data_IF_020983614305
#
_entry.id   IF_020983614305
#
_cell.length_a   1.000
_cell.length_b   1.000
_cell.length_c   1.000
_cell.angle_alpha   90.00
_cell.angle_beta   90.00
_cell.angle_gamma   90.00
#
_symmetry.space_group_name_H-M   'P 1'
#
loop_
_entity.id
_entity.type
_entity.pdbx_description
1 polymer ?
#
# COMPACT_ATOMS: atom_id res chain seq x y z
N UNK A 1 21.74 -11.27 -13.59
CA UNK A 1 21.87 -10.34 -12.67
C UNK A 1 21.87 -9.17 -13.15
N UNK A 2 22.20 -8.77 -14.37
CA UNK A 2 22.24 -7.39 -15.02
C UNK A 2 20.46 -6.85 -15.70
N UNK A 3 20.03 -8.16 -16.23
CA UNK A 3 18.79 -7.74 -17.00
C UNK A 3 17.63 -8.07 -15.03
N UNK A 4 17.87 -8.45 -14.38
CA UNK A 4 16.96 -8.07 -13.15
C UNK A 4 17.13 -7.10 -12.57
N UNK A 5 18.55 -6.45 -12.07
CA UNK A 5 18.62 -5.16 -11.87
C UNK A 5 17.75 -3.97 -12.85
N UNK A 6 18.05 -4.23 -14.22
CA UNK A 6 17.18 -3.71 -14.98
C UNK A 6 15.60 -3.42 -15.13
N UNK A 7 15.48 -4.87 -14.51
CA UNK A 7 13.74 -4.52 -14.53
C UNK A 7 13.35 -3.88 -13.28
N UNK A 8 14.19 -4.33 -12.02
CA UNK A 8 13.82 -3.50 -10.93
C UNK A 8 13.69 -2.19 -11.31
N UNK A 9 14.67 -1.31 -11.86
CA UNK A 9 15.13 0.03 -11.65
C UNK A 9 13.48 1.13 -12.71
N UNK A 10 13.13 -0.05 -13.84
CA UNK A 10 12.38 -0.01 -14.54
C UNK A 10 11.33 0.41 -13.77
N UNK A 11 11.04 -1.33 -13.13
CA UNK A 11 9.99 -0.88 -12.18
C UNK A 11 9.77 0.21 -11.26
N UNK A 12 10.75 0.99 -10.63
CA UNK A 12 10.78 1.73 -9.49
C UNK A 12 10.32 3.14 -10.32
N UNK A 13 11.14 3.25 -11.40
CA UNK A 13 10.19 4.60 -12.28
C UNK A 13 8.90 4.36 -12.69
N UNK A 14 8.35 3.61 -13.08
CA UNK A 14 7.17 3.05 -13.19
C UNK A 14 6.51 3.36 -12.13
N UNK A 15 6.57 2.46 -10.99
CA UNK A 15 5.88 3.15 -9.67
C UNK A 15 5.89 4.28 -9.35
N UNK A 16 7.12 4.77 -9.14
CA UNK A 16 7.18 6.54 -9.17
C UNK A 16 6.58 7.44 -9.77
N UNK A 17 6.64 6.99 -10.99
CA UNK A 17 5.46 7.95 -11.80
C UNK A 17 4.14 7.68 -11.31
N UNK A 18 3.65 6.35 -11.29
CA UNK A 18 2.17 6.01 -11.01
C UNK A 18 1.90 6.40 -9.61
N UNK A 19 3.29 6.40 -8.72
CA UNK A 19 2.77 6.89 -7.68
C UNK A 19 2.37 8.64 -7.25
N UNK A 20 3.46 9.40 -8.24
CA UNK A 20 3.39 10.99 -7.98
C UNK A 20 2.20 11.45 -8.99
N UNK A 21 1.69 10.73 -9.66
CA UNK A 21 -0.02 10.59 -10.76
C UNK A 21 -0.90 10.74 -9.42
N UNK A 22 -1.26 9.53 -8.42
CA UNK A 22 -2.10 9.44 -7.76
C UNK A 22 -2.04 9.93 -6.88
N UNK A 23 -0.62 10.59 -6.10
CA UNK A 23 -0.60 12.12 -5.57
C UNK A 23 -1.11 13.21 -5.86
N UNK A 24 -1.61 13.29 -7.20
CA UNK A 24 -1.84 14.72 -7.26
C UNK A 24 -0.65 15.91 -6.98
N UNK A 25 0.49 15.35 -7.34
CA UNK A 25 1.83 15.86 -7.31
C UNK A 25 1.80 16.26 -5.92
N UNK A 26 1.43 15.75 -4.49
CA UNK A 26 1.32 16.49 -3.41
C UNK A 26 2.83 15.68 -2.97
N UNK A 27 3.70 16.48 -2.86
CA UNK A 27 5.03 16.10 -2.07
C UNK A 27 5.15 16.11 -0.42
N UNK A 28 4.92 15.58 0.34
CA UNK A 28 4.95 15.39 2.08
C UNK A 28 6.17 15.44 2.16
N UNK A 29 6.82 16.64 3.60
CA UNK A 29 8.14 16.01 4.34
C UNK A 29 7.81 14.71 4.79
N UNK A 30 8.31 14.08 4.47
CA UNK A 30 8.44 12.63 4.77
C UNK A 30 9.80 11.91 5.87
N UNK A 31 10.01 12.15 6.71
CA UNK A 31 10.82 11.22 7.84
C UNK A 31 10.70 10.59 8.80
N UNK A 32 10.88 9.19 7.69
CA UNK A 32 10.39 7.94 8.35
C UNK A 32 11.30 7.65 9.67
N UNK A 33 12.19 8.16 9.99
CA UNK A 33 12.64 7.81 11.20
C UNK A 33 12.16 8.27 12.50
N UNK A 34 10.83 9.51 12.32
CA UNK A 34 9.76 10.15 13.48
C UNK A 34 9.09 8.72 13.33
N UNK A 35 8.74 7.78 12.45
CA UNK A 35 7.72 7.30 12.37
C UNK A 35 7.52 5.89 13.63
N UNK A 36 6.41 5.90 14.54
CA UNK A 36 6.33 5.03 15.13
C UNK A 36 5.74 4.10 15.15
N UNK A 37 5.86 2.82 15.52
CA UNK A 37 5.64 1.73 15.36
C UNK A 37 5.70 0.31 16.30
N UNK A 38 5.42 0.10 17.08
CA UNK A 38 5.01 -0.61 17.97
C UNK A 38 4.79 -2.51 17.80
N UNK A 39 5.88 -2.73 17.68
CA UNK A 39 5.73 -4.33 17.22
C UNK A 39 4.58 -5.19 18.55
N UNK A 40 4.59 -4.74 19.54
CA UNK A 40 4.10 -5.60 20.36
C UNK A 40 2.69 -5.46 20.75
N UNK A 41 2.13 -3.92 19.52
CA UNK A 41 0.73 -3.99 19.29
C UNK A 41 -0.11 -4.83 18.77
N UNK A 42 -1.18 -5.49 19.49
CA UNK A 42 -1.79 -6.58 18.22
C UNK A 42 -2.81 -6.67 18.59
N UNK A 43 -3.63 -4.96 18.98
CA UNK A 43 -5.42 -4.77 18.66
C UNK A 43 -5.41 -4.62 16.79
N UNK A 44 -6.74 -5.36 17.21
CA UNK A 44 -7.47 -5.40 15.60
C UNK A 44 -7.46 -3.98 14.94
N UNK A 45 -6.45 -3.83 13.94
CA UNK A 45 -6.73 -2.10 13.14
C UNK A 45 -5.32 -1.65 13.11
N UNK A 46 -4.67 -2.11 14.19
CA UNK A 46 -3.67 -1.31 14.54
C UNK A 46 -2.18 -1.56 13.29
N UNK A 47 -1.81 -0.26 12.93
CA UNK A 47 -0.49 -0.56 12.51
C UNK A 47 0.09 0.96 12.44
N UNK A 48 1.03 1.38 12.48
CA UNK A 48 1.82 2.13 12.43
C UNK A 48 0.80 3.90 11.39
N UNK A 49 0.10 3.30 10.39
CA UNK A 49 -0.85 4.28 10.36
C UNK A 49 -1.74 5.03 10.99
N UNK A 50 -2.27 3.93 11.99
CA UNK A 50 -3.17 4.39 13.04
C UNK A 50 -2.44 4.18 14.35
N UNK A 51 -0.79 4.52 14.88
CA UNK A 51 -0.28 4.74 15.77
C UNK A 51 -0.73 6.54 16.25
N UNK A 52 -1.37 6.53 17.44
CA UNK A 52 -1.94 8.37 17.22
C UNK A 52 -0.80 8.63 17.05
N UNK A 53 0.31 8.71 18.06
CA UNK A 53 1.83 9.82 17.73
C UNK A 53 2.02 10.04 16.63
N UNK A 54 2.04 9.14 15.30
CA UNK A 54 2.31 9.78 14.30
C UNK A 54 1.57 10.60 13.79
N UNK A 55 -0.03 10.89 14.20
CA UNK A 55 -0.82 11.77 13.34
C UNK A 55 -1.45 11.54 11.59
N UNK A 56 -1.47 10.35 11.82
CA UNK A 56 -1.78 10.02 9.88
C UNK A 56 -2.79 9.84 9.58
N UNK A 57 -3.81 9.76 10.71
CA UNK A 57 -5.59 8.98 9.97
C UNK A 57 -6.20 10.34 9.23
N UNK A 58 -5.68 11.45 9.13
CA UNK A 58 -6.48 12.33 8.42
C UNK A 58 -5.41 13.00 7.20
N UNK A 59 -4.36 12.23 6.90
CA UNK A 59 -3.42 12.93 6.27
C UNK A 59 -3.70 12.76 4.29
N UNK A 60 -4.74 11.51 4.54
CA UNK A 60 -5.07 11.84 2.84
C UNK A 60 -5.89 12.97 2.55
N UNK A 61 -6.84 13.63 3.81
CA UNK A 61 -7.73 14.34 2.77
C UNK A 61 -6.62 15.66 2.11
N UNK A 62 -5.76 16.16 2.98
CA UNK A 62 -4.58 16.55 1.75
C UNK A 62 -4.35 16.23 0.12
N UNK A 63 -4.62 15.06 0.26
CA UNK A 63 -3.85 14.11 -1.27
C UNK A 63 -6.08 14.49 -1.67
N UNK A 64 -7.05 14.72 -0.84
CA UNK A 64 -8.41 14.51 -1.45
C UNK A 64 -8.45 15.89 -1.98
N UNK A 65 -8.28 16.78 -1.15
CA UNK A 65 -8.14 18.09 -2.04
C UNK A 65 -7.94 18.64 -2.78
N UNK A 66 -7.02 18.09 -3.06
CA UNK A 66 -5.95 18.20 -4.32
C UNK A 66 -6.01 17.39 -5.66
N UNK A 67 -6.65 16.70 -5.64
CA UNK A 67 -7.74 15.85 -6.08
C UNK A 67 -8.56 16.20 -6.61
N UNK A 68 -9.91 16.75 -5.57
CA UNK A 68 -10.78 17.35 -6.54
C UNK A 68 -10.70 18.91 -6.94
N UNK A 69 -9.78 19.91 -6.60
CA UNK A 69 -9.68 20.88 -7.10
C UNK A 69 -8.49 20.83 -8.49
N UNK A 70 -8.10 19.51 -8.93
CA UNK A 70 -6.91 19.95 -10.03
C UNK A 70 -7.74 20.31 -11.10
N UNK A 71 -6.69 21.30 -12.00
CA UNK A 71 -7.61 22.18 -12.91
C UNK A 71 -7.80 21.09 -14.32
N UNK A 72 -6.53 20.23 -14.44
CA UNK A 72 -6.79 19.52 -15.51
C UNK A 72 -7.19 17.77 -15.77
N UNK A 73 -7.42 17.60 -14.46
CA UNK A 73 -7.54 15.54 -14.16
C UNK A 73 -8.21 15.51 -13.13
N UNK A 74 -8.99 16.68 -12.21
CA UNK A 74 -9.92 16.38 -11.29
C UNK A 74 -10.79 15.77 -11.14
N UNK A 75 -10.89 15.21 -9.96
CA UNK A 75 -12.43 13.62 -9.61
C UNK A 75 -13.21 14.80 -9.69
N UNK A 76 -14.02 15.47 -9.23
CA UNK A 76 -15.19 16.40 -9.43
C UNK A 76 -14.99 17.77 -10.22
N UNK A 77 -16.60 17.14 -11.10
CA UNK A 77 -17.27 18.52 -11.78
C UNK A 77 -18.14 18.86 -11.72
N UNK A 78 -18.97 19.84 -12.29
CA UNK A 78 -19.54 21.29 -11.48
C UNK A 78 -21.00 20.26 -10.73
N UNK A 79 -21.35 19.10 -11.11
CA UNK A 79 -23.05 18.37 -10.12
C UNK A 79 -22.16 17.36 -9.45
N UNK A 80 -20.68 17.25 -8.95
CA UNK A 80 -20.71 16.31 -7.50
C UNK A 80 -19.15 15.79 -8.90
N UNK A 81 -19.21 13.85 -8.17
CA UNK A 81 -17.97 13.16 -8.61
C UNK A 81 -18.25 13.23 -10.18
N UNK A 82 -17.24 12.75 -11.26
CA UNK A 82 -16.68 12.11 -12.40
C UNK A 82 -16.59 10.98 -11.96
N UNK A 83 -17.61 10.57 -12.43
CA UNK A 83 -17.10 8.91 -12.58
C UNK A 83 -16.32 8.60 -13.04
N UNK A 84 -15.88 8.73 -14.72
CA UNK A 84 -15.18 8.72 -15.36
C UNK A 84 -13.44 9.13 -15.08
N UNK A 85 -13.32 10.25 -14.81
CA UNK A 85 -11.70 10.59 -13.81
C UNK A 85 -11.43 9.76 -12.72
N UNK A 86 -13.06 9.06 -11.63
CA UNK A 86 -12.76 8.62 -10.49
C UNK A 86 -12.46 7.11 -11.20
N UNK A 87 -13.19 6.63 -12.24
CA UNK A 87 -12.57 5.32 -12.65
C UNK A 87 -11.39 5.07 -13.22
N UNK A 88 -10.69 6.14 -13.54
CA UNK A 88 -9.68 5.94 -14.44
C UNK A 88 -8.40 6.35 -13.45
N UNK A 89 -8.68 7.13 -12.28
CA UNK A 89 -8.29 6.78 -11.01
C UNK A 89 -8.08 5.62 -10.22
N UNK A 90 -9.22 4.66 -10.08
CA UNK A 90 -8.91 3.29 -9.47
C UNK A 90 -8.28 2.60 -10.36
N UNK A 91 -8.10 2.80 -11.91
CA UNK A 91 -7.58 1.38 -12.89
C UNK A 91 -5.98 1.83 -12.69
N UNK A 92 -5.56 3.45 -12.63
CA UNK A 92 -4.02 3.51 -12.18
C UNK A 92 -3.25 2.64 -11.15
N UNK A 93 -4.33 3.26 -9.95
CA UNK A 93 -4.94 2.34 -8.90
C UNK A 93 -3.92 1.30 -8.95
N UNK A 94 -4.88 0.34 -9.75
CA UNK A 94 -4.88 -1.17 -9.44
C UNK A 94 -3.17 -1.38 -10.45
N UNK A 95 -2.98 -0.53 -11.42
CA UNK A 95 -1.92 -0.55 -12.16
C UNK A 95 -0.54 -0.44 -11.95
N UNK A 96 -0.26 0.41 -10.40
CA UNK A 96 0.48 0.79 -9.63
C UNK A 96 0.67 -0.34 -8.20
N UNK A 97 -0.62 -0.87 -7.99
CA UNK A 97 -0.42 -1.59 -6.73
C UNK A 97 0.30 -3.01 -7.06
N UNK A 98 -0.02 -3.66 -8.23
CA UNK A 98 1.13 -4.48 -9.58
C UNK A 98 2.26 -4.40 -9.17
N UNK A 99 2.25 -3.56 -10.11
CA UNK A 99 3.49 -3.05 -10.05
C UNK A 99 4.15 -3.03 -8.57
N UNK A 100 4.05 -2.27 -7.50
CA UNK A 100 4.68 -2.01 -6.35
C UNK A 100 4.93 -3.45 -5.80
N UNK A 101 3.86 -4.75 -6.02
CA UNK A 101 3.79 -5.68 -5.33
C UNK A 101 5.05 -6.94 -6.15
N UNK A 102 5.22 -6.29 -7.40
CA UNK A 102 6.83 -6.79 -7.86
C UNK A 102 7.84 -6.44 -7.96
N UNK A 103 8.34 -4.92 -7.28
CA UNK A 103 8.78 -4.06 -7.07
C UNK A 103 9.16 -4.51 -5.64
N UNK A 104 8.34 -5.03 -4.93
CA UNK A 104 8.75 -5.59 -3.47
C UNK A 104 9.11 -6.88 -3.44
N UNK A 105 8.50 -7.54 -4.03
CA UNK A 105 9.08 -9.09 -4.96
C UNK A 105 9.97 -9.07 -5.14
N UNK A 106 11.14 -8.30 -5.83
CA UNK A 106 12.17 -8.03 -6.63
C UNK A 106 12.96 -7.71 -5.75
N UNK A 107 13.29 -6.85 -5.07
CA UNK A 107 13.66 -5.83 -4.05
C UNK A 107 13.88 -6.56 -2.48
N UNK A 108 13.05 -7.08 -2.06
CA UNK A 108 12.96 -7.48 -0.73
C UNK A 108 13.93 -8.74 -0.29
N UNK A 109 15.30 -9.12 -1.20
CA UNK A 109 15.95 -9.77 -1.04
C UNK A 109 15.81 -11.45 -1.30
N UNK A 110 16.10 -12.40 -0.57
CA UNK A 110 15.73 -13.65 -1.02
C UNK A 110 14.43 -13.93 -1.27
N UNK A 111 14.01 -13.95 -2.84
CA UNK A 111 12.17 -14.12 -2.82
C UNK A 111 11.30 -14.76 -2.08
N UNK A 112 10.78 -14.32 -1.49
CA UNK A 112 9.38 -14.23 -0.50
C UNK A 112 8.73 -14.96 -1.56
N UNK A 113 8.29 -16.66 -1.90
CA UNK A 113 6.71 -16.88 -2.54
C UNK A 113 6.05 -16.19 -2.84
N UNK A 114 5.75 -15.82 -3.85
CA UNK A 114 4.53 -14.67 -4.40
C UNK A 114 3.20 -14.99 -3.46
N UNK A 115 2.56 -16.21 -2.97
CA UNK A 115 1.87 -16.64 -2.10
C UNK A 115 2.21 -16.19 -0.45
N UNK A 116 3.30 -15.73 0.11
CA UNK A 116 3.40 -15.43 1.43
C UNK A 116 3.04 -13.54 1.07
N UNK A 117 3.27 -12.99 0.06
CA UNK A 117 3.42 -11.44 -0.25
C UNK A 117 1.99 -11.14 -0.32
N UNK A 118 1.30 -12.06 -0.99
CA UNK A 118 -0.36 -11.69 -1.17
C UNK A 118 -0.95 -12.01 -0.25
N UNK A 119 -0.26 -12.90 1.01
CA UNK A 119 -1.35 -12.91 2.53
C UNK A 119 -0.83 -12.38 3.70
N UNK A 120 -0.04 -10.88 2.68
CA UNK A 120 0.90 -9.85 4.14
C UNK A 120 -0.63 -8.65 4.48
N UNK A 121 -0.98 -8.56 5.70
CA UNK A 121 -1.63 -7.45 6.01
C UNK A 121 -1.14 -5.99 6.39
N UNK A 122 -1.33 -5.15 5.86
CA UNK A 122 -0.97 -3.73 6.20
C UNK A 122 -1.09 -3.39 7.58
N UNK A 123 -2.58 -3.94 8.57
CA UNK A 123 -2.95 -3.52 9.90
C UNK A 123 -3.31 -4.94 10.63
N UNK A 124 -2.98 -5.39 11.94
CA UNK A 124 -3.50 -5.80 12.60
C UNK A 124 -5.16 -6.75 12.10
N UNK A 125 -4.94 -7.88 11.99
CA UNK A 125 -6.43 -8.75 11.48
C UNK A 125 -7.09 -9.11 12.93
N UNK A 126 -8.29 -10.02 13.02
CA UNK A 126 -8.62 -10.42 14.33
C UNK A 126 -7.87 -11.30 14.87
N UNK A 127 -7.56 -12.57 14.07
CA UNK A 127 -6.53 -13.46 14.49
C UNK A 127 -5.22 -13.46 13.77
N UNK A 128 -4.47 -12.56 13.52
CA UNK A 128 -3.53 -12.67 12.61
C UNK A 128 -2.36 -10.78 12.70
N UNK A 129 -1.61 -11.46 12.98
CA UNK A 129 -0.67 -10.14 13.12
C UNK A 129 -0.37 -9.22 11.65
N UNK A 130 -0.23 -7.99 11.26
CA UNK A 130 0.62 -7.41 10.26
C UNK A 130 1.54 -7.76 9.45
N UNK A 131 2.07 -8.06 8.33
CA UNK A 131 2.97 -7.87 7.68
C UNK A 131 4.16 -6.57 7.84
N UNK A 132 3.26 -5.74 7.66
CA UNK A 132 4.34 -4.36 7.91
C UNK A 132 4.52 -3.69 9.02
N UNK A 133 6.40 -3.72 9.07
CA UNK A 133 6.36 -2.63 10.48
C UNK A 133 7.46 -1.74 9.72
N UNK A 134 7.30 -0.82 10.81
CA UNK A 134 8.53 0.17 10.28
C UNK A 134 9.33 0.62 11.59
N UNK A 135 10.93 0.24 11.47
CA UNK A 135 11.32 0.48 12.67
C UNK A 135 13.26 1.91 12.24
N UNK A 136 13.47 2.60 13.35
CA UNK A 136 14.37 3.58 12.72
C UNK A 136 14.58 3.93 11.05
N UNK A 137 13.75 4.33 10.32
CA UNK A 137 13.22 4.64 9.37
C UNK A 137 13.22 3.70 7.94
N UNK A 138 13.43 2.58 8.87
CA UNK A 138 13.15 1.49 7.61
C UNK A 138 12.00 0.47 7.62
N UNK A 139 11.22 0.32 6.65
CA UNK A 139 10.73 -0.54 6.40
C UNK A 139 11.01 -2.25 6.43
N UNK A 140 9.88 -3.15 6.84
CA UNK A 140 10.28 -4.58 7.13
C UNK A 140 9.07 -5.44 6.75
N UNK A 141 9.10 -5.85 5.46
CA UNK A 141 8.19 -7.34 6.06
C UNK A 141 8.06 -8.52 6.39
N UNK A 142 7.23 -8.82 7.46
CA UNK A 142 7.17 -10.25 8.13
C UNK A 142 6.58 -10.84 7.35
N UNK A 143 7.14 -12.05 6.90
CA UNK A 143 6.29 -13.31 6.44
C UNK A 143 6.31 -14.35 7.36
N UNK A 144 5.11 -15.14 7.49
CA UNK A 144 4.54 -16.36 8.36
C UNK A 144 5.00 -17.38 7.70
N UNK A 145 5.78 -18.07 7.67
CA UNK A 145 5.61 -19.82 6.98
C UNK A 145 5.29 -20.87 7.54
N UNK A 146 3.90 -20.65 6.87
CA UNK A 146 3.29 -22.17 8.09
C UNK A 146 3.53 -23.64 7.33
N UNK A 147 4.45 -24.02 6.39
CA UNK A 147 4.68 -24.96 5.89
C UNK A 147 5.81 -26.03 7.06
N UNK A 148 6.53 -24.98 7.83
CA UNK A 148 7.64 -25.43 9.40
C UNK A 148 6.62 -26.44 10.55
N UNK A 149 5.23 -25.99 10.55
CA UNK A 149 4.06 -26.46 11.49
C UNK A 149 4.51 -28.19 11.17
N UNK A 150 4.78 -29.08 10.21
CA UNK A 150 4.03 -30.13 9.69
C UNK A 150 5.51 -30.86 9.87
N UNK A 151 6.51 -30.33 10.18
CA UNK A 151 7.91 -30.80 10.25
C UNK A 151 9.03 -30.32 11.42
N UNK A 152 8.78 -29.54 11.97
CA UNK A 152 9.55 -28.81 13.14
C UNK A 152 8.61 -28.64 14.21
N UNK A 153 7.19 -28.11 14.23
CA UNK A 153 6.57 -28.11 15.33
C UNK A 153 6.72 -26.10 15.49
N UNK A 154 7.70 -25.68 14.87
CA UNK A 154 8.44 -24.40 15.05
C UNK A 154 7.44 -23.55 14.03
N UNK A 155 7.45 -21.86 14.12
CA UNK A 155 6.77 -21.13 13.51
C UNK A 155 7.96 -19.97 13.14
N UNK A 156 8.02 -20.44 11.69
CA UNK A 156 9.39 -19.59 11.67
C UNK A 156 9.23 -17.69 10.95
N UNK A 157 9.04 -16.76 11.62
CA UNK A 157 9.15 -15.31 11.04
C UNK A 157 10.21 -15.10 10.39
N UNK A 158 10.09 -14.38 8.99
CA UNK A 158 11.60 -14.10 8.36
C UNK A 158 10.77 -13.01 7.88
N UNK A 159 11.58 -11.56 8.49
CA UNK A 159 11.44 -10.22 8.62
C UNK A 159 12.33 -9.70 7.37
N UNK A 160 12.35 -9.16 6.39
CA UNK A 160 12.56 -8.62 4.97
C UNK A 160 12.94 -6.98 4.80
N UNK A 161 14.13 -6.60 4.79
CA UNK A 161 14.00 -4.63 4.84
C UNK A 161 13.94 -4.74 3.39
N UNK A 162 12.82 -3.61 3.81
CA UNK A 162 12.86 -2.85 1.82
C UNK A 162 13.77 -2.09 1.85
N UNK A 163 14.48 -1.61 0.51
CA UNK A 163 14.93 -0.59 0.40
C UNK A 163 14.10 0.79 0.69
N UNK A 164 15.34 1.83 0.73
CA UNK A 164 14.39 3.40 1.13
C UNK A 164 13.81 3.78 0.15
N UNK A 165 13.66 3.76 -1.01
CA UNK A 165 12.95 4.24 -1.99
C UNK A 165 11.50 3.52 -2.08
N UNK A 166 11.63 2.41 -1.86
CA UNK A 166 10.52 1.35 -1.62
C UNK A 166 9.66 1.34 -1.01
N UNK A 167 10.80 1.45 0.79
CA UNK A 167 9.67 1.84 1.33
C UNK A 167 9.22 3.63 2.06
N UNK A 168 9.24 4.30 1.27
CA UNK A 168 8.72 5.67 0.82
C UNK A 168 7.56 4.98 -0.16
N UNK A 169 7.65 4.83 -0.97
CA UNK A 169 6.40 4.58 -1.99
C UNK A 169 5.40 3.65 -0.97
N UNK A 170 5.37 2.70 -0.47
CA UNK A 170 5.03 1.87 0.28
C UNK A 170 3.93 3.03 1.45
N UNK A 171 4.75 4.05 2.06
CA UNK A 171 4.28 5.00 3.14
C UNK A 171 3.54 5.78 2.32
N UNK A 172 3.57 6.49 1.24
CA UNK A 172 2.65 7.10 0.57
C UNK A 172 1.30 5.89 0.15
N UNK A 173 1.89 5.01 -0.32
CA UNK A 173 0.17 4.04 -0.28
C UNK A 173 -0.34 4.09 0.64
N UNK A 174 0.22 3.34 1.72
CA UNK A 174 -0.66 3.23 3.04
C UNK A 174 -1.42 4.75 3.71
N UNK A 175 -0.49 5.47 3.69
CA UNK A 175 -0.88 6.61 4.36
C UNK A 175 -1.75 7.95 3.59
N UNK A 176 -1.68 7.98 1.92
CA UNK A 176 -2.55 8.73 1.36
C UNK A 176 -3.48 8.48 0.36
N UNK A 177 -2.88 7.19 -0.22
CA UNK A 177 -3.63 6.47 -1.70
C UNK A 177 -4.38 5.96 -1.28
N UNK A 178 -4.32 4.45 -0.18
CA UNK A 178 -5.44 3.48 -0.13
C UNK A 178 -6.62 4.56 0.85
N UNK A 179 -6.65 5.30 1.62
CA UNK A 179 -7.30 5.74 2.20
C UNK A 179 -8.12 6.23 1.45
N UNK A 180 -7.56 7.18 0.85
CA UNK A 180 -8.42 7.58 -0.71
C UNK A 180 -9.17 7.11 -1.42
N UNK A 181 -8.59 6.01 -2.02
CA UNK A 181 -9.76 4.88 -3.20
C UNK A 181 -10.39 4.10 -2.01
N UNK A 182 -10.32 3.99 -0.87
CA UNK A 182 -11.71 3.69 -0.29
C UNK A 182 -12.54 4.71 -0.06
N UNK A 183 -12.41 5.79 0.55
CA UNK A 183 -13.11 6.72 0.39
C UNK A 183 -13.60 7.18 -0.88
N UNK A 184 -13.16 7.12 -2.00
CA UNK A 184 -13.80 7.28 -2.97
C UNK A 184 -14.85 6.39 -3.25
N UNK A 185 -14.36 4.56 -3.16
CA UNK A 185 -15.17 3.58 -3.09
C UNK A 185 -16.22 3.57 -2.32
N UNK A 186 -16.22 4.30 -1.30
CA UNK A 186 -17.09 4.34 -0.57
C UNK A 186 -18.51 5.54 -0.53
N UNK A 187 -17.48 6.78 -1.68
CA UNK A 187 -18.72 7.96 -1.39
C UNK A 187 -19.28 8.13 -3.63
N UNK A 188 -18.51 7.17 -4.10
CA UNK A 188 -18.74 7.25 -5.52
C UNK A 188 -19.61 5.76 -5.90
N UNK A 189 -19.34 5.05 -5.01
CA UNK A 189 -19.60 3.51 -5.32
C UNK A 189 -20.60 2.57 -4.68
N UNK A 190 -20.64 3.11 -3.23
CA UNK A 190 -21.62 2.62 -2.18
C UNK A 190 -20.87 1.35 -1.83
N UNK A 191 -19.53 0.89 -2.26
CA UNK A 191 -18.42 0.18 -1.65
C UNK A 191 -17.64 -0.02 -0.61
N UNK A 192 -18.56 -0.77 0.22
CA UNK A 192 -17.46 -0.49 2.05
C UNK A 192 -16.51 -1.86 2.09
N UNK A 193 -14.94 -1.29 1.74
CA UNK A 193 -13.66 -2.70 1.55
C UNK A 193 -13.42 -2.55 2.86
N UNK A 194 -13.64 -3.58 3.81
CA UNK A 194 -12.96 -4.14 4.89
C UNK A 194 -12.06 -5.62 4.54
N UNK A 195 -10.71 -4.95 4.26
CA UNK A 195 -9.85 -5.63 3.29
C UNK A 195 -8.46 -5.19 4.62
N UNK A 196 -8.01 -6.29 5.22
CA UNK A 196 -6.21 -6.45 6.08
C UNK A 196 -5.35 -6.63 5.06
N UNK A 197 -5.93 -7.12 3.77
CA UNK A 197 -4.37 -7.71 3.25
C UNK A 197 -3.78 -6.29 2.31
N UNK A 198 -2.83 -6.19 2.34
CA UNK A 198 -1.86 -5.21 1.63
C UNK A 198 -1.87 -5.12 0.01
N UNK A 199 -1.84 -6.14 -0.74
CA UNK A 199 -2.21 -6.14 -2.01
C UNK A 199 -3.75 -6.77 -2.04
N UNK A 200 -4.53 -5.90 -2.08
CA UNK A 200 -5.82 -6.44 -2.23
C UNK A 200 -6.57 -5.85 -3.56
N UNK A 201 -7.33 -6.52 -4.59
CA UNK A 201 -7.80 -5.53 -6.10
C UNK A 201 -9.14 -5.20 -5.62
N UNK A 202 -9.40 -3.78 -6.49
CA UNK A 202 -10.28 -3.34 -6.14
C UNK A 202 -11.51 -3.85 -7.42
N UNK A 203 -12.56 -4.67 -6.63
CA UNK A 203 -13.56 -5.25 -7.18
C UNK A 203 -14.31 -4.85 -8.40
N UNK A 204 -14.23 -3.33 -8.53
CA UNK A 204 -14.68 -2.44 -9.56
C UNK A 204 -13.77 -2.92 -10.53
N UNK A 205 -12.52 -3.72 -10.41
CA UNK A 205 -11.51 -3.66 -11.67
C UNK A 205 -11.69 -5.50 -12.38
N UNK A 206 -12.32 -6.04 -11.03
CA UNK A 206 -12.09 -7.70 -10.96
C UNK A 206 -13.62 -8.17 -12.18
N UNK A 207 -14.47 -6.92 -12.62
CA UNK A 207 -15.64 -7.49 -13.10
C UNK A 207 -15.68 -7.69 -14.62
N UNK A 208 -14.07 -7.32 -15.48
CA UNK A 208 -14.40 -7.00 -17.11
C UNK A 208 -13.04 -7.68 -17.34
N UNK A 209 -13.04 -9.23 -16.60
CA UNK A 209 -12.09 -10.64 -17.08
C UNK A 209 -12.41 -11.77 -17.30
N UNK A 210 -14.26 -11.86 -17.91
CA UNK A 210 -15.11 -13.03 -18.34
C UNK A 210 -15.03 -12.54 -19.53
#
# INVERSE_FOLDING_TARGET
MQQFRALSHTLLESVTSSTRRLMYGLQPVIDLHTVQDKMSKVEKGYSFVTEPANHLADAFLALSERACLSPVDGLMGKNGWDYQATRRYMELHEQMLVELMALIHLTGGQASRATELMSLEHCNGTSTSRGVYVYDGSFFLVTRHVKARTVTNNEFHVARTLPKNVGHLLYQYLVYIRPFIYMLQRRCYHIDVDSTLLFSSNPLCCEFTS
#
